data_IF_145132013810
#
_entry.id   IF_145132013810
#
_cell.length_a   1.000
_cell.length_b   1.000
_cell.length_c   1.000
_cell.angle_alpha   90.00
_cell.angle_beta   90.00
_cell.angle_gamma   90.00
#
_symmetry.space_group_name_H-M   'P 1'
#
loop_
_entity.id
_entity.type
_entity.pdbx_description
1 polymer ?
#
# COMPACT_ATOMS: atom_id res chain seq x y z
N UNK A 1 1.25 24.72 -14.15
CA UNK A 1 2.10 23.34 -14.33
C UNK A 1 3.25 23.56 -12.74
N UNK A 2 3.95 22.16 -12.63
CA UNK A 2 4.66 22.45 -11.54
C UNK A 2 5.83 22.88 -11.87
N UNK A 3 6.47 23.54 -12.46
CA UNK A 3 7.22 24.88 -12.71
C UNK A 3 6.81 26.16 -12.19
N UNK A 4 5.96 26.75 -12.57
CA UNK A 4 5.32 27.57 -12.19
C UNK A 4 4.84 27.33 -11.25
N UNK A 5 4.13 26.58 -9.94
CA UNK A 5 4.01 26.42 -8.76
C UNK A 5 5.22 26.48 -7.87
N UNK A 6 6.16 25.66 -7.96
CA UNK A 6 7.46 26.24 -7.67
C UNK A 6 7.89 27.40 -7.58
N UNK A 7 8.22 28.28 -8.54
CA UNK A 7 8.45 29.91 -8.61
C UNK A 7 7.40 29.86 -7.82
N UNK A 8 6.13 30.25 -7.64
CA UNK A 8 5.41 31.13 -6.74
C UNK A 8 5.72 30.34 -5.32
N UNK A 9 6.23 29.27 -4.95
CA UNK A 9 6.43 28.63 -3.80
C UNK A 9 7.51 29.16 -2.74
N UNK A 10 8.66 29.41 -3.81
CA UNK A 10 10.04 29.75 -3.41
C UNK A 10 9.86 31.39 -3.49
N UNK A 11 8.75 32.06 -4.25
CA UNK A 11 8.35 33.37 -3.78
C UNK A 11 7.45 33.75 -2.58
N UNK A 12 7.32 32.29 -1.91
CA UNK A 12 6.23 32.65 -0.57
C UNK A 12 4.48 33.25 -0.79
N UNK A 13 4.04 33.01 -2.68
CA UNK A 13 2.71 33.26 -2.54
C UNK A 13 1.76 32.05 -2.88
N UNK A 14 2.31 30.66 -2.54
CA UNK A 14 1.31 29.52 -3.08
C UNK A 14 1.73 28.33 -1.96
N UNK A 15 0.76 27.99 -1.71
CA UNK A 15 0.78 26.49 -1.08
C UNK A 15 0.21 25.07 -1.73
N UNK A 16 0.67 23.94 -1.37
CA UNK A 16 0.21 23.05 -1.98
C UNK A 16 -1.27 22.84 -0.85
N UNK A 17 -2.37 22.85 -0.96
CA UNK A 17 -3.60 22.27 -0.33
C UNK A 17 -3.65 21.37 -0.20
N UNK A 18 -3.45 19.87 -1.55
CA UNK A 18 -4.04 18.84 -1.62
C UNK A 18 -5.87 18.90 -1.39
N UNK A 19 -6.36 18.31 -0.97
CA UNK A 19 -7.26 17.88 -0.43
C UNK A 19 -8.05 18.62 0.71
N UNK A 20 -7.14 17.47 1.52
CA UNK A 20 -7.63 17.75 2.99
C UNK A 20 -6.87 18.71 4.13
N UNK A 21 -5.78 18.68 3.60
CA UNK A 21 -4.27 19.19 4.16
C UNK A 21 -4.76 20.95 4.04
N UNK A 22 -5.12 21.96 3.39
CA UNK A 22 -5.70 22.63 3.32
C UNK A 22 -6.91 22.96 4.05
N UNK A 23 -7.55 22.19 3.75
CA UNK A 23 -9.34 22.46 4.46
C UNK A 23 -9.32 22.13 6.10
N UNK A 24 -7.94 21.62 6.47
CA UNK A 24 -8.10 21.03 7.78
C UNK A 24 -8.85 20.19 8.02
N UNK A 25 -9.13 19.12 7.67
CA UNK A 25 -10.15 18.10 7.77
C UNK A 25 -9.49 16.75 7.57
N UNK A 26 -8.04 16.24 7.77
CA UNK A 26 -7.10 15.49 7.51
C UNK A 26 -7.13 14.69 8.93
N UNK A 27 -7.98 13.38 9.06
CA UNK A 27 -8.25 12.62 10.02
C UNK A 27 -6.96 11.43 9.84
N UNK A 28 -5.63 11.53 9.26
CA UNK A 28 -4.94 10.53 9.33
C UNK A 28 -5.29 9.64 8.10
N UNK A 29 -4.71 8.33 8.25
CA UNK A 29 -4.96 7.02 7.20
C UNK A 29 -6.46 6.51 7.52
N UNK A 30 -7.63 7.08 8.23
CA UNK A 30 -8.22 6.27 8.09
C UNK A 30 -9.28 7.27 7.42
N UNK A 31 -8.94 8.53 7.11
CA UNK A 31 -9.56 9.29 6.06
C UNK A 31 -9.77 8.28 4.62
N UNK A 32 -8.91 7.60 4.28
CA UNK A 32 -9.05 6.84 3.08
C UNK A 32 -9.54 5.44 3.38
N UNK A 33 -9.18 4.91 4.64
CA UNK A 33 -9.91 3.52 4.86
C UNK A 33 -10.57 2.90 3.90
N UNK A 34 -11.89 2.96 4.73
CA UNK A 34 -12.79 2.44 4.07
C UNK A 34 -13.27 3.29 2.34
N UNK A 35 -12.22 3.76 1.88
CA UNK A 35 -12.27 3.98 0.34
C UNK A 35 -11.84 2.53 -0.38
N UNK A 36 -10.10 2.61 0.45
CA UNK A 36 -9.61 2.04 -0.33
C UNK A 36 -10.14 0.12 -0.32
N UNK A 37 -10.95 0.40 1.15
CA UNK A 37 -11.55 -1.10 1.60
C UNK A 37 -12.08 -0.96 0.35
N UNK A 38 -13.67 -0.49 0.04
CA UNK A 38 -14.23 -0.88 -1.03
C UNK A 38 -13.83 -1.41 -1.87
N UNK A 39 -12.95 -0.83 -2.76
CA UNK A 39 -12.38 -0.58 -4.24
C UNK A 39 -11.43 -2.65 -3.73
N UNK A 40 -11.44 -2.76 -2.47
CA UNK A 40 -10.61 -4.16 -3.05
C UNK A 40 -11.81 -5.24 -2.17
N UNK A 41 -13.37 -4.36 -2.11
CA UNK A 41 -14.31 -5.37 -1.65
C UNK A 41 -15.69 -5.86 -2.77
N UNK A 42 -15.15 -4.67 -3.88
CA UNK A 42 -15.85 -4.29 -5.33
C UNK A 42 -14.63 -5.56 -6.09
N UNK A 43 -13.18 -5.13 -6.24
CA UNK A 43 -12.64 -6.02 -6.39
C UNK A 43 -12.71 -7.70 -6.39
N UNK A 44 -12.69 -8.23 -5.29
CA UNK A 44 -13.28 -9.60 -4.79
C UNK A 44 -14.53 -9.37 -5.07
N UNK A 45 -15.50 -8.95 -5.16
CA UNK A 45 -17.05 -9.43 -5.19
C UNK A 45 -16.89 -9.46 -7.32
N UNK A 46 -15.51 -8.79 -8.10
CA UNK A 46 -15.81 -8.89 -9.26
C UNK A 46 -15.37 -10.43 -9.36
N UNK A 47 -14.15 -10.67 -9.07
CA UNK A 47 -13.43 -11.24 -9.72
C UNK A 47 -13.01 -12.82 -8.73
N UNK A 48 -13.05 -12.64 -7.74
CA UNK A 48 -12.72 -13.95 -6.26
C UNK A 48 -14.05 -14.34 -5.58
N UNK A 49 -15.33 -14.28 -6.45
CA UNK A 49 -16.10 -15.09 -5.32
C UNK A 49 -16.67 -14.05 -4.07
N UNK A 50 -16.10 -12.67 -4.34
CA UNK A 50 -16.65 -12.15 -3.01
C UNK A 50 -15.66 -11.79 -1.50
N UNK A 51 -14.69 -12.46 -1.48
CA UNK A 51 -13.22 -12.47 -0.72
C UNK A 51 -12.12 -12.50 -1.31
N UNK A 52 -11.33 -12.13 -1.17
CA UNK A 52 -9.88 -11.86 -1.25
C UNK A 52 -8.70 -12.85 -0.61
N UNK A 53 -9.41 -14.10 0.31
CA UNK A 53 -9.16 -14.63 0.95
C UNK A 53 -8.42 -16.17 0.06
N UNK A 54 -7.08 -16.08 -0.19
CA UNK A 54 -6.20 -16.74 -0.99
C UNK A 54 -5.66 -16.33 -2.14
N UNK A 55 -5.99 -14.93 -1.92
CA UNK A 55 -5.10 -13.90 -3.42
C UNK A 55 -3.79 -13.43 -2.48
N UNK A 56 -3.17 -12.58 -3.60
CA UNK A 56 -1.94 -11.57 -2.90
C UNK A 56 -1.90 -10.85 -4.03
N UNK A 57 -2.24 -9.29 -3.44
CA UNK A 57 -2.16 -8.04 -3.61
C UNK A 57 -0.58 -7.14 -3.52
N UNK A 58 0.04 -7.12 -4.72
CA UNK A 58 1.45 -6.43 -4.52
C UNK A 58 1.48 -4.44 -4.88
N UNK A 59 1.69 -4.08 -3.91
CA UNK A 59 1.81 -2.84 -3.97
C UNK A 59 2.93 -1.87 -3.56
N UNK A 60 2.83 -0.68 -3.70
CA UNK A 60 3.93 0.15 -3.39
C UNK A 60 3.13 1.32 -2.41
N UNK A 61 3.83 1.92 -1.76
CA UNK A 61 3.56 3.14 -0.72
C UNK A 61 2.90 3.10 0.29
N UNK A 62 3.16 3.76 1.30
CA UNK A 62 2.87 3.46 2.91
C UNK A 62 3.16 4.86 3.35
N UNK A 63 2.46 5.56 2.58
CA UNK A 63 2.48 7.22 2.52
C UNK A 63 1.22 7.70 3.96
N UNK A 64 1.23 8.79 4.55
CA UNK A 64 -0.88 8.84 4.49
C UNK A 64 -1.53 8.17 4.23
N UNK A 65 -1.80 8.34 3.07
CA UNK A 65 -3.10 7.46 2.43
C UNK A 65 -2.63 6.20 1.98
N UNK A 66 -1.60 6.09 1.24
CA UNK A 66 -0.96 4.49 0.82
C UNK A 66 -0.99 3.61 2.12
N UNK A 67 -0.67 3.72 3.64
CA UNK A 67 -0.75 3.10 4.32
C UNK A 67 -1.84 2.23 4.88
N UNK A 68 -3.15 2.73 4.19
CA UNK A 68 -4.06 2.27 4.39
C UNK A 68 -4.45 1.28 3.48
N UNK A 69 -3.62 0.72 2.58
CA UNK A 69 -3.42 -0.33 1.69
C UNK A 69 -3.25 -1.57 2.11
N UNK A 70 -2.54 -2.05 3.13
CA UNK A 70 -2.25 -3.20 3.86
C UNK A 70 -3.21 -3.81 4.70
N UNK A 71 -4.14 -3.05 5.29
CA UNK A 71 -5.24 -2.90 6.31
C UNK A 71 -6.66 -3.18 5.41
N UNK A 72 -6.73 -2.27 4.33
CA UNK A 72 -7.75 -2.78 3.63
C UNK A 72 -8.00 -4.27 2.79
N UNK A 73 -6.82 -4.23 2.41
CA UNK A 73 -6.67 -5.59 2.39
C UNK A 73 -6.56 -7.17 2.84
N UNK A 74 -6.47 -6.83 3.85
CA UNK A 74 -6.55 -7.63 5.16
C UNK A 74 -7.93 -7.76 6.07
N UNK A 75 -8.67 -6.71 5.46
CA UNK A 75 -10.11 -6.34 5.97
C UNK A 75 -10.88 -6.97 4.59
N UNK A 76 -10.38 -7.50 3.75
CA UNK A 76 -11.14 -8.50 2.77
C UNK A 76 -10.12 -10.03 2.91
N UNK A 77 -9.47 -10.37 3.55
CA UNK A 77 -9.19 -11.86 3.84
C UNK A 77 -7.79 -12.12 3.36
N UNK A 78 -7.49 -10.81 2.49
CA UNK A 78 -6.30 -10.79 1.30
C UNK A 78 -4.88 -11.25 1.73
N UNK A 79 -4.08 -11.49 1.11
CA UNK A 79 -2.96 -11.15 1.43
C UNK A 79 -2.13 -9.95 0.93
N UNK A 80 -1.43 -8.80 1.61
CA UNK A 80 -1.06 -7.66 0.91
C UNK A 80 0.42 -7.83 0.86
N UNK A 81 1.87 -7.41 0.17
CA UNK A 81 2.65 -7.14 -0.25
C UNK A 81 2.83 -6.11 -0.46
N UNK A 82 3.33 -4.57 0.41
CA UNK A 82 3.78 -3.71 0.53
C UNK A 82 5.33 -2.79 0.65
N UNK A 83 5.01 -2.57 -0.88
CA UNK A 83 6.71 -1.79 -0.71
C UNK A 83 6.62 -0.48 -0.53
N UNK A 84 7.70 -0.12 0.51
CA UNK A 84 7.97 1.39 0.45
C UNK A 84 9.53 1.61 0.71
N UNK A 85 10.56 2.78 -0.01
CA UNK A 85 11.49 3.02 0.25
C UNK A 85 12.10 3.56 1.51
N UNK A 86 11.48 3.92 2.24
CA UNK A 86 11.32 4.61 3.55
C UNK A 86 11.15 3.70 5.10
N UNK A 87 12.17 3.13 5.33
CA UNK A 87 11.48 2.25 6.71
C UNK A 87 10.75 2.92 7.78
N UNK A 88 11.17 3.99 7.71
CA UNK A 88 10.26 5.09 9.33
C UNK A 88 8.89 4.57 8.75
N UNK A 89 8.35 4.69 7.31
CA UNK A 89 7.11 4.40 6.81
C UNK A 89 6.19 3.12 6.95
N UNK A 90 7.40 2.49 6.74
CA UNK A 90 7.03 0.85 7.08
C UNK A 90 6.86 0.71 8.55
N UNK A 91 7.76 0.98 9.19
CA UNK A 91 7.44 0.83 10.37
C UNK A 91 6.04 1.63 11.41
N UNK A 92 6.13 2.66 10.75
CA UNK A 92 5.21 3.78 11.07
C UNK A 92 3.90 2.98 11.25
N UNK A 93 3.23 2.00 10.06
CA UNK A 93 1.98 1.15 9.68
C UNK A 93 2.28 0.23 10.26
N UNK A 94 3.13 -0.50 10.95
CA UNK A 94 3.39 -1.59 11.87
C UNK A 94 2.79 -1.04 13.41
N UNK A 95 3.65 -0.11 13.89
CA UNK A 95 3.51 0.70 15.08
C UNK A 95 1.70 0.99 15.17
N UNK A 96 1.25 1.35 13.89
CA UNK A 96 -0.41 2.04 14.21
C UNK A 96 -1.25 0.80 13.84
N UNK A 97 -0.57 -0.37 13.43
CA UNK A 97 -1.52 -1.39 13.03
C UNK A 97 -2.30 -1.68 11.63
N UNK A 98 -1.75 -0.60 10.41
CA UNK A 98 -2.01 -0.72 9.56
C UNK A 98 -1.19 -1.71 8.66
N UNK A 99 -0.38 -1.96 9.00
CA UNK A 99 0.27 -3.34 8.87
C UNK A 99 1.01 -4.46 9.87
N UNK A 100 1.01 -5.74 9.57
CA UNK A 100 0.85 -6.69 10.40
C UNK A 100 2.47 -7.33 10.80
N UNK A 101 3.39 -7.25 9.79
CA UNK A 101 4.64 -7.77 9.60
C UNK A 101 5.67 -7.01 8.55
N UNK A 102 7.01 -6.95 9.01
CA UNK A 102 7.61 -6.76 7.77
C UNK A 102 9.03 -7.47 7.81
N UNK A 103 9.05 -7.69 6.48
CA UNK A 103 9.75 -8.92 6.05
C UNK A 103 11.38 -8.24 6.20
N UNK A 104 12.56 -9.28 6.26
CA UNK A 104 13.86 -8.74 6.38
C UNK A 104 14.42 -8.77 5.04
N UNK A 105 13.87 -9.60 4.12
CA UNK A 105 14.65 -9.37 2.54
C UNK A 105 13.43 -9.46 1.90
N UNK A 106 13.92 -9.90 0.26
CA UNK A 106 12.57 -10.31 -0.81
C UNK A 106 12.01 -11.70 -0.51
N UNK A 107 12.92 -12.32 -0.43
CA UNK A 107 12.89 -13.96 -0.39
C UNK A 107 11.86 -14.21 1.06
N UNK A 108 12.17 -14.01 2.07
CA UNK A 108 11.57 -13.81 3.35
C UNK A 108 9.68 -13.29 3.28
N UNK A 109 9.61 -12.06 2.26
CA UNK A 109 8.34 -11.30 1.90
C UNK A 109 7.68 -12.50 0.94
N UNK A 110 8.16 -12.90 0.06
CA UNK A 110 7.87 -13.98 -1.01
C UNK A 110 7.31 -15.17 -0.06
N UNK A 111 8.29 -15.91 0.90
CA UNK A 111 7.94 -16.93 1.47
C UNK A 111 6.50 -16.89 2.29
N UNK A 112 6.57 -15.37 3.07
CA UNK A 112 5.68 -15.02 3.94
C UNK A 112 4.19 -14.62 3.80
N UNK A 113 4.27 -14.08 2.11
CA UNK A 113 3.30 -13.62 1.77
C UNK A 113 2.47 -15.60 1.09
N UNK A 114 2.57 -16.12 0.19
CA UNK A 114 2.99 -17.65 -0.33
C UNK A 114 2.47 -17.83 0.66
N UNK A 115 3.23 -18.17 1.63
CA UNK A 115 2.09 -19.37 2.33
C UNK A 115 1.18 -18.83 3.08
N UNK A 116 0.86 -17.75 3.53
CA UNK A 116 -0.21 -16.93 3.71
C UNK A 116 -1.69 -16.93 3.25
N UNK A 117 -1.39 -16.95 1.53
CA UNK A 117 -1.72 -17.13 0.62
C UNK A 117 -2.47 -18.43 0.71
N UNK A 118 -1.64 -19.61 0.56
CA UNK A 118 -2.06 -21.39 0.69
C UNK A 118 -3.16 -21.32 2.44
N UNK A 119 -2.59 -21.01 3.41
CA UNK A 119 -3.81 -20.67 4.11
C UNK A 119 -4.96 -19.89 4.13
N UNK A 120 -5.05 -19.44 2.84
CA UNK A 120 -6.07 -18.16 2.87
C UNK A 120 -6.26 -17.73 4.61
N UNK A 121 -5.16 -16.88 4.69
CA UNK A 121 -5.33 -16.66 5.83
C UNK A 121 -5.03 -14.82 5.52
N UNK A 122 -5.87 -13.81 5.77
CA UNK A 122 -5.15 -12.58 5.82
C UNK A 122 -3.68 -11.85 6.52
N UNK A 123 -3.07 -11.10 6.17
CA UNK A 123 -2.13 -10.82 6.17
C UNK A 123 -1.32 -9.85 5.84
N UNK A 124 -0.79 -8.83 6.13
CA UNK A 124 -0.12 -7.49 5.50
C UNK A 124 1.62 -7.52 5.76
N UNK A 125 2.62 -7.29 5.15
CA UNK A 125 3.78 -7.74 5.05
C UNK A 125 4.15 -6.24 4.05
N UNK A 126 5.06 -5.51 4.90
CA UNK A 126 6.00 -4.75 4.71
C UNK A 126 7.07 -5.23 4.45
N UNK A 127 7.78 -4.43 2.82
CA UNK A 127 8.86 -4.69 2.62
C UNK A 127 9.89 -3.33 2.52
N UNK A 128 10.92 -3.21 2.67
CA UNK A 128 11.88 -1.66 2.90
C UNK A 128 12.52 -2.08 1.63
N UNK A 129 12.55 -1.22 0.33
CA UNK A 129 12.63 -1.14 -0.83
C UNK A 129 12.42 -0.40 -1.79
N UNK A 130 12.97 -0.38 -2.95
CA UNK A 130 12.47 0.84 -4.02
C UNK A 130 11.39 -0.44 -5.09
N UNK A 131 10.25 0.37 -5.09
CA UNK A 131 9.17 -0.68 -6.13
C UNK A 131 9.63 -0.62 -7.14
N UNK A 132 10.54 0.45 -8.16
CA UNK A 132 11.07 0.45 -9.35
C UNK A 132 12.20 -0.76 -9.58
N UNK A 133 12.73 -1.26 -8.40
CA UNK A 133 13.45 -2.25 -8.44
C UNK A 133 12.80 -3.48 -8.44
N UNK A 134 12.24 -3.43 -7.14
CA UNK A 134 11.59 -4.82 -6.86
C UNK A 134 10.33 -5.42 -7.75
N UNK A 135 9.50 -4.61 -8.14
CA UNK A 135 7.89 -5.01 -9.11
C UNK A 135 8.94 -5.90 -10.41
N UNK A 136 9.65 -5.37 -10.82
CA UNK A 136 10.16 -6.51 -11.92
C UNK A 136 11.21 -7.80 -11.22
N UNK A 137 11.85 -7.26 -10.27
CA UNK A 137 12.54 -8.50 -10.02
C UNK A 137 11.18 -9.75 -9.32
N UNK A 138 10.34 -9.23 -8.62
CA UNK A 138 9.13 -10.16 -8.05
C UNK A 138 8.47 -10.78 -9.61
N UNK A 139 8.68 -9.83 -10.91
CA UNK A 139 7.95 -10.45 -11.42
C UNK A 139 8.91 -11.30 -12.63
N UNK A 140 9.97 -11.00 -12.67
CA UNK A 140 11.10 -12.22 -12.99
C UNK A 140 11.34 -13.26 -12.47
N UNK A 141 10.98 -13.69 -10.93
CA UNK A 141 11.10 -14.87 -9.93
C UNK A 141 9.61 -15.49 -9.96
N UNK A 142 8.58 -14.75 -11.24
CA UNK A 142 7.35 -15.74 -10.88
C UNK A 142 6.83 -15.29 -9.62
N UNK A 143 6.33 -14.45 -9.04
CA UNK A 143 5.39 -13.85 -7.70
C UNK A 143 4.21 -13.99 -7.89
N UNK A 144 3.34 -14.78 -7.26
CA UNK A 144 2.12 -15.30 -7.73
C UNK A 144 0.91 -13.67 -7.12
N UNK A 145 1.06 -12.69 -7.53
CA UNK A 145 0.55 -11.56 -7.48
C UNK A 145 -0.71 -11.70 -8.38
N UNK A 146 -1.95 -11.95 -7.79
CA UNK A 146 -3.37 -11.74 -8.09
C UNK A 146 -4.24 -10.32 -8.94
N UNK A 147 -3.66 -9.06 -7.82
CA UNK A 147 -3.66 -7.87 -7.83
C UNK A 147 -2.53 -6.90 -8.09
N UNK A 148 -2.63 -6.37 -8.60
CA UNK A 148 -0.79 -5.19 -8.88
C UNK A 148 -1.49 -3.51 -8.62
N UNK A 149 -1.39 -3.08 -7.79
CA UNK A 149 -1.63 -1.40 -8.23
C UNK A 149 -0.53 -0.57 -7.21
N UNK A 150 -0.08 0.57 -7.28
CA UNK A 150 0.23 1.73 -6.43
C UNK A 150 0.17 2.57 -5.55
N UNK A 151 0.49 3.59 -4.98
CA UNK A 151 -0.32 4.29 -4.09
C UNK A 151 1.17 5.37 -4.20
N UNK A 152 2.50 5.36 -5.27
CA UNK A 152 3.55 6.16 -4.70
C UNK A 152 2.82 8.31 -4.67
N UNK A 153 3.76 8.65 -4.52
CA UNK A 153 3.31 10.42 -4.53
C UNK A 153 3.89 10.31 -6.20
N UNK A 154 3.53 11.17 -6.77
CA UNK A 154 3.91 11.37 -8.10
C UNK A 154 4.77 12.71 -8.12
#
# INVERSE_FOLDING_TARGET
NWDEFRRLEAAGLTMYGQMTAGSWIYIGTQGILQGTYECFAEIARRKFGGTLAGTITLTAGLGGMGGAQPLAVTMNDGVALCIDVDAWRVNRRLETRYLDEVADSLEDAIARCTKAKAERRGLSVGLVGNAADLFPKLLAMGFPADIVTDQLPD
#
